data_IF_363540128819
#
_entry.id   IF_363540128819
#
_cell.length_a   1.000
_cell.length_b   1.000
_cell.length_c   1.000
_cell.angle_alpha   90.00
_cell.angle_beta   90.00
_cell.angle_gamma   90.00
#
_symmetry.space_group_name_H-M   'P 1'
#
loop_
_entity.id
_entity.type
_entity.pdbx_description
1 polymer ?
#
# COMPACT_ATOMS: atom_id res chain seq x y z
N UNK A 1 -21.30 -30.78 14.94
CA UNK A 1 -20.45 -29.68 14.26
C UNK A 1 -21.54 -28.50 13.62
N UNK A 2 -21.53 -27.56 14.65
CA UNK A 2 -22.40 -26.34 14.96
C UNK A 2 -21.72 -25.73 13.69
N UNK A 3 -22.78 -25.68 12.36
CA UNK A 3 -22.78 -25.04 11.63
C UNK A 3 -23.12 -23.48 11.79
N UNK A 4 -22.10 -22.45 11.98
CA UNK A 4 -22.48 -20.93 12.23
C UNK A 4 -23.01 -20.31 11.04
N UNK A 5 -23.72 -19.74 11.33
CA UNK A 5 -24.71 -19.23 9.68
C UNK A 5 -23.83 -18.21 9.57
N UNK A 6 -23.27 -18.67 7.83
CA UNK A 6 -22.58 -17.08 7.18
C UNK A 6 -23.09 -16.32 7.31
N UNK A 7 -22.89 -14.93 8.01
CA UNK A 7 -24.07 -13.90 8.19
C UNK A 7 -23.41 -12.58 6.51
N UNK A 8 -24.46 -12.72 5.94
CA UNK A 8 -24.45 -11.67 4.30
C UNK A 8 -24.23 -10.51 4.61
N UNK A 9 -24.32 -9.92 3.78
CA UNK A 9 -24.09 -8.43 4.28
C UNK A 9 -25.41 -7.47 4.46
N UNK A 10 -26.72 -8.45 3.56
CA UNK A 10 -27.63 -8.09 4.08
C UNK A 10 -28.86 -8.03 5.16
N UNK A 11 -27.63 -8.79 5.97
CA UNK A 11 -28.14 -8.92 7.81
C UNK A 11 -27.70 -8.22 8.81
N UNK A 12 -26.90 -7.24 7.72
CA UNK A 12 -26.28 -5.57 8.80
C UNK A 12 -27.59 -4.94 8.39
N UNK A 13 -27.95 -4.10 9.38
CA UNK A 13 -28.81 -2.96 9.62
C UNK A 13 -28.06 -1.88 9.13
N UNK A 14 -27.80 -1.03 8.21
CA UNK A 14 -27.07 0.42 7.93
C UNK A 14 -27.64 1.29 8.19
N UNK A 15 -27.59 2.20 9.17
CA UNK A 15 -28.40 3.59 9.57
C UNK A 15 -27.62 4.57 9.29
N UNK A 16 -28.13 5.71 8.79
CA UNK A 16 -27.40 7.22 8.60
C UNK A 16 -27.39 8.07 9.64
N UNK A 17 -26.64 9.16 9.81
CA UNK A 17 -27.07 10.27 10.60
C UNK A 17 -28.34 10.79 10.87
N UNK A 18 -29.46 10.60 9.96
CA UNK A 18 -30.80 10.71 9.72
C UNK A 18 -31.68 10.20 10.00
N UNK A 19 -31.22 8.80 11.07
CA UNK A 19 -32.28 8.07 10.87
C UNK A 19 -32.85 6.72 9.67
N UNK A 20 -32.18 6.93 8.57
CA UNK A 20 -32.63 6.97 7.42
C UNK A 20 -32.43 4.82 7.25
N UNK A 21 -32.91 4.13 6.98
CA UNK A 21 -32.20 2.17 6.82
C UNK A 21 -32.10 1.98 5.40
N UNK A 22 -30.28 1.93 5.25
CA UNK A 22 -29.68 2.02 4.04
C UNK A 22 -29.99 0.07 4.03
N UNK A 23 -30.19 0.12 1.99
CA UNK A 23 -29.64 -1.47 2.16
C UNK A 23 -28.67 -1.75 2.06
N UNK A 24 -27.59 -1.28 1.43
CA UNK A 24 -26.07 -1.42 1.63
C UNK A 24 -24.70 -0.50 2.20
N UNK A 25 -24.04 -1.69 2.51
CA UNK A 25 -23.10 -0.51 2.89
C UNK A 25 -22.32 0.39 2.03
N UNK A 26 -22.76 0.29 0.71
CA UNK A 26 -22.15 1.57 -0.22
C UNK A 26 -23.54 2.89 -0.32
N UNK A 27 -24.64 2.55 -0.23
CA UNK A 27 -25.60 3.45 0.12
C UNK A 27 -25.06 4.33 1.50
N UNK A 28 -24.83 3.57 2.68
CA UNK A 28 -23.94 3.80 3.87
C UNK A 28 -22.80 5.08 3.65
N UNK A 29 -21.57 4.34 2.94
CA UNK A 29 -20.95 5.70 2.35
C UNK A 29 -21.25 6.82 1.54
N UNK A 30 -21.81 6.52 0.80
CA UNK A 30 -22.53 7.69 0.14
C UNK A 30 -23.28 8.75 1.23
N UNK A 31 -24.06 8.32 1.76
CA UNK A 31 -24.95 8.99 3.03
C UNK A 31 -23.80 9.31 3.86
N UNK A 32 -22.84 9.53 4.12
CA UNK A 32 -21.98 9.42 5.27
C UNK A 32 -21.09 11.02 4.51
N UNK A 33 -20.53 10.31 3.34
CA UNK A 33 -20.11 11.46 2.24
C UNK A 33 -20.70 12.66 2.38
N UNK A 34 -21.83 12.53 1.93
CA UNK A 34 -22.82 13.89 1.94
C UNK A 34 -23.03 14.52 2.87
N UNK A 35 -22.93 13.73 3.96
CA UNK A 35 -23.26 14.56 5.15
C UNK A 35 -21.62 15.15 5.68
N UNK A 36 -20.88 14.29 5.65
CA UNK A 36 -19.56 15.32 5.79
C UNK A 36 -19.17 16.51 4.72
N UNK A 37 -19.40 16.35 3.58
CA UNK A 37 -19.47 17.68 2.91
C UNK A 37 -20.54 19.18 2.86
N UNK A 38 -21.58 18.86 4.21
CA UNK A 38 -22.76 19.43 4.80
C UNK A 38 -23.37 19.37 3.48
N UNK A 39 -23.96 18.72 2.65
CA UNK A 39 -24.98 18.47 1.15
C UNK A 39 -25.87 17.23 1.83
N UNK A 40 -27.17 18.40 2.10
CA UNK A 40 -28.63 17.87 2.11
C UNK A 40 -28.79 16.91 0.95
N UNK A 41 -29.82 15.81 1.60
CA UNK A 41 -30.32 14.69 0.65
C UNK A 41 -31.56 13.90 1.09
N UNK A 42 -32.19 13.44 0.19
CA UNK A 42 -33.23 13.20 0.23
C UNK A 42 -33.34 11.30 -0.04
N UNK A 43 -33.53 10.55 0.94
CA UNK A 43 -33.01 9.16 1.07
C UNK A 43 -34.11 8.17 -0.20
N UNK A 44 -33.92 7.54 -0.99
CA UNK A 44 -34.90 7.09 -1.73
C UNK A 44 -36.09 7.95 -2.42
N UNK A 45 -35.79 8.54 -3.28
CA UNK A 45 -36.16 9.69 -3.95
C UNK A 45 -37.60 9.05 -4.76
N UNK A 46 -38.41 8.95 -5.26
CA UNK A 46 -40.04 8.58 -6.16
C UNK A 46 -39.43 9.57 -7.46
N UNK A 47 -39.46 9.11 -8.46
CA UNK A 47 -39.75 9.45 -9.81
C UNK A 47 -40.52 8.96 -10.70
N UNK A 48 -40.98 9.48 -11.79
CA UNK A 48 -41.74 9.09 -12.59
C UNK A 48 -40.76 9.00 -13.75
N UNK A 49 -40.82 7.98 -14.52
CA UNK A 49 -40.74 8.12 -15.69
C UNK A 49 -41.33 8.12 -17.00
N UNK A 50 -40.88 8.33 -18.02
CA UNK A 50 -41.17 9.26 -18.98
C UNK A 50 -42.90 8.17 -19.66
N UNK A 51 -42.32 6.76 -19.83
CA UNK A 51 -43.06 5.40 -19.76
C UNK A 51 -44.33 5.12 -18.81
N UNK A 52 -44.22 6.49 -17.37
CA UNK A 52 -45.01 6.47 -16.29
C UNK A 52 -45.06 5.50 -15.22
N UNK A 53 -43.81 4.78 -15.18
CA UNK A 53 -43.42 4.19 -14.03
C UNK A 53 -42.74 4.72 -13.31
N UNK A 54 -43.09 4.23 -11.77
CA UNK A 54 -42.50 5.06 -11.05
C UNK A 54 -41.18 4.37 -10.36
N UNK A 55 -40.18 4.66 -10.44
CA UNK A 55 -39.08 4.19 -9.37
C UNK A 55 -38.83 4.70 -8.73
N UNK A 56 -37.39 4.39 -7.98
CA UNK A 56 -36.99 5.40 -6.83
C UNK A 56 -35.30 4.91 -6.85
N UNK A 57 -35.05 6.40 -7.07
CA UNK A 57 -33.42 7.00 -6.60
C UNK A 57 -33.00 6.59 -5.37
N UNK A 58 -31.25 6.07 -4.74
CA UNK A 58 -31.27 6.53 -3.74
C UNK A 58 -30.94 7.24 -3.14
N UNK A 59 -30.45 8.55 -3.61
CA UNK A 59 -30.18 9.91 -3.26
C UNK A 59 -30.43 10.66 -3.76
N UNK A 60 -31.43 11.86 -3.97
CA UNK A 60 -31.40 13.19 -4.34
C UNK A 60 -30.63 14.27 -3.46
N UNK A 61 -30.15 15.29 -4.00
CA UNK A 61 -29.39 15.93 -3.53
C UNK A 61 -29.72 17.25 -4.21
N UNK A 62 -29.64 18.90 -4.03
CA UNK A 62 -29.59 19.76 -4.62
C UNK A 62 -29.24 20.31 -5.85
N UNK A 63 -27.83 19.30 -6.33
CA UNK A 63 -27.08 19.50 -7.39
C UNK A 63 -27.58 18.18 -8.26
N UNK A 64 -28.29 17.33 -8.16
CA UNK A 64 -28.62 16.13 -8.55
C UNK A 64 -29.09 15.16 -8.18
N UNK A 65 -29.21 13.83 -8.57
CA UNK A 65 -29.56 12.20 -8.28
C UNK A 65 -28.03 11.58 -8.15
N UNK A 66 -28.62 10.37 -7.35
CA UNK A 66 -27.10 9.57 -6.81
C UNK A 66 -27.71 8.30 -6.88
N UNK A 67 -27.51 7.23 -8.08
CA UNK A 67 -27.93 5.93 -8.15
C UNK A 67 -26.93 5.05 -7.42
N UNK A 68 -27.33 4.22 -6.80
CA UNK A 68 -26.26 2.90 -5.85
C UNK A 68 -26.60 1.78 -6.87
N UNK A 69 -25.26 1.33 -7.72
CA UNK A 69 -25.59 0.16 -8.77
C UNK A 69 -25.00 -0.63 -8.20
N UNK A 70 -25.91 -1.74 -7.65
CA UNK A 70 -25.56 -3.39 -6.65
C UNK A 70 -26.09 -4.64 -7.88
N UNK A 71 -26.67 -4.27 -8.63
CA UNK A 71 -26.83 -5.34 -9.86
C UNK A 71 -27.49 -4.60 -10.82
N UNK A 72 -28.16 -5.78 -11.90
CA UNK A 72 -28.18 -5.22 -13.24
C UNK A 72 -29.53 -4.69 -13.78
N UNK A 73 -30.42 -5.14 -12.55
CA UNK A 73 -31.51 -3.72 -12.55
C UNK A 73 -31.46 -2.37 -12.00
N UNK A 74 -30.15 -2.43 -11.50
CA UNK A 74 -30.13 -0.99 -10.95
C UNK A 74 -29.61 -0.22 -12.42
N UNK A 75 -28.48 -0.95 -12.61
CA UNK A 75 -28.02 -0.58 -14.11
C UNK A 75 -29.26 -0.22 -15.69
N UNK A 76 -30.19 -0.91 -15.54
CA UNK A 76 -31.30 -0.64 -16.42
C UNK A 76 -32.11 0.88 -15.98
N UNK A 77 -32.47 0.86 -14.67
CA UNK A 77 -33.22 2.38 -13.75
C UNK A 77 -32.07 3.64 -14.33
N UNK A 78 -30.99 2.93 -13.84
CA UNK A 78 -29.80 4.22 -14.40
C UNK A 78 -30.09 4.51 -15.79
N UNK A 79 -30.03 3.75 -16.68
CA UNK A 79 -30.14 4.13 -18.47
C UNK A 79 -31.04 4.80 -18.83
N UNK A 80 -32.89 4.26 -17.62
CA UNK A 80 -33.66 4.84 -18.50
C UNK A 80 -34.09 6.17 -17.62
N UNK A 81 -33.34 6.44 -16.53
CA UNK A 81 -33.48 7.85 -15.88
C UNK A 81 -32.74 8.94 -16.86
N UNK A 82 -31.24 8.77 -16.95
CA UNK A 82 -30.81 9.44 -18.13
C UNK A 82 -31.54 9.74 -19.28
N UNK A 83 -32.24 8.50 -20.20
CA UNK A 83 -32.70 8.78 -21.10
C UNK A 83 -34.22 9.52 -20.87
N UNK A 84 -34.75 9.43 -20.10
CA UNK A 84 -36.03 10.08 -19.91
C UNK A 84 -35.78 11.68 -19.32
N UNK A 85 -34.34 11.74 -18.63
CA UNK A 85 -34.38 13.24 -17.94
C UNK A 85 -32.66 13.73 -18.56
N UNK A 86 -32.64 14.04 -19.47
CA UNK A 86 -31.16 14.37 -19.95
C UNK A 86 -30.53 15.60 -19.49
N UNK A 87 -31.37 16.73 -19.04
CA UNK A 87 -31.16 17.68 -18.29
C UNK A 87 -30.96 17.51 -16.69
N UNK A 88 -30.81 16.41 -16.36
CA UNK A 88 -30.78 16.28 -14.54
C UNK A 88 -29.26 15.85 -14.83
N UNK A 89 -28.50 16.19 -13.45
CA UNK A 89 -27.36 15.47 -13.60
C UNK A 89 -27.78 14.52 -12.72
N UNK A 90 -27.44 12.92 -13.44
CA UNK A 90 -27.42 12.04 -12.70
C UNK A 90 -25.87 10.97 -12.27
N UNK A 91 -25.67 10.70 -11.09
CA UNK A 91 -24.40 10.07 -10.91
C UNK A 91 -25.29 8.73 -10.30
N UNK A 92 -23.82 7.56 -10.92
CA UNK A 92 -24.27 5.81 -10.34
C UNK A 92 -23.00 5.92 -9.66
N UNK A 93 -23.18 5.08 -8.83
CA UNK A 93 -21.87 4.40 -7.71
C UNK A 93 -22.27 3.43 -7.12
N UNK A 94 -21.10 2.63 -7.54
CA UNK A 94 -21.39 1.22 -7.75
C UNK A 94 -20.39 -0.13 -7.71
N UNK A 95 -20.40 -1.34 -7.35
CA UNK A 95 -19.28 -2.36 -7.42
C UNK A 95 -18.88 -2.53 -9.21
N UNK A 96 -17.72 -2.49 -9.30
CA UNK A 96 -17.22 -2.15 -10.83
C UNK A 96 -17.29 -2.75 -11.10
N UNK A 97 -17.79 -3.87 -11.30
CA UNK A 97 -18.62 -5.09 -11.79
C UNK A 97 -19.32 -4.56 -13.15
N UNK A 98 -20.59 -4.14 -12.40
CA UNK A 98 -21.67 -3.34 -12.62
C UNK A 98 -21.73 -2.19 -13.37
N UNK A 99 -20.65 -1.13 -12.90
CA UNK A 99 -20.37 0.14 -13.31
C UNK A 99 -19.76 0.20 -14.63
N UNK A 100 -19.02 -0.71 -14.91
CA UNK A 100 -18.14 -1.24 -16.14
C UNK A 100 -19.38 -1.79 -17.42
N UNK A 101 -20.82 -1.97 -17.18
CA UNK A 101 -21.57 -2.23 -18.12
C UNK A 101 -22.29 -1.14 -18.31
N UNK A 102 -22.51 0.41 -18.06
CA UNK A 102 -22.42 1.43 -18.18
C UNK A 102 -21.40 2.05 -19.06
N UNK A 103 -21.62 1.74 -20.44
CA UNK A 103 -20.94 2.27 -21.44
C UNK A 103 -20.65 3.86 -21.39
N UNK A 104 -21.86 4.73 -20.39
CA UNK A 104 -21.88 6.04 -20.56
C UNK A 104 -21.83 7.01 -19.35
N UNK A 105 -20.49 6.65 -18.72
CA UNK A 105 -20.30 7.72 -17.49
C UNK A 105 -19.06 7.96 -17.81
N UNK A 106 -19.30 9.45 -18.73
CA UNK A 106 -17.82 10.37 -19.08
C UNK A 106 -17.03 11.47 -18.29
N UNK A 107 -17.94 11.12 -16.84
CA UNK A 107 -17.48 12.16 -15.77
C UNK A 107 -17.47 11.66 -14.33
N UNK A 108 -17.94 10.70 -13.63
CA UNK A 108 -17.81 10.12 -12.59
C UNK A 108 -17.84 8.44 -12.67
N UNK A 109 -16.63 8.27 -13.59
CA UNK A 109 -15.80 6.56 -13.04
C UNK A 109 -14.39 7.06 -12.85
N UNK A 110 -14.11 6.82 -11.48
CA UNK A 110 -12.86 6.52 -11.44
C UNK A 110 -12.85 4.58 -11.51
N UNK A 111 -11.05 4.55 -12.47
CA UNK A 111 -11.42 2.85 -12.66
C UNK A 111 -11.74 3.03 -14.44
N UNK A 112 -11.29 3.52 -15.43
CA UNK A 112 -10.65 3.50 -16.45
C UNK A 112 -10.32 1.60 -16.04
N UNK A 113 -10.04 0.80 -17.34
CA UNK A 113 -9.73 -0.32 -17.94
C UNK A 113 -8.47 -0.72 -17.50
N UNK A 114 -7.97 -0.79 -16.16
CA UNK A 114 -6.63 -0.70 -15.66
C UNK A 114 -6.47 -1.19 -14.21
N UNK A 115 -5.40 -1.88 -13.47
CA UNK A 115 -5.02 -3.37 -13.15
C UNK A 115 -5.62 -2.96 -11.31
N UNK A 116 -6.09 -4.32 -11.36
CA UNK A 116 -6.60 -4.56 -9.54
C UNK A 116 -5.45 -3.86 -8.59
N UNK A 117 -5.26 -3.29 -7.74
CA UNK A 117 -4.26 -3.04 -7.15
C UNK A 117 -4.14 -4.17 -6.34
N UNK A 118 -2.69 -4.99 -6.02
CA UNK A 118 -2.68 -6.09 -5.64
C UNK A 118 -1.20 -6.06 -4.32
N UNK A 119 -1.20 -7.03 -3.44
CA UNK A 119 0.20 -6.87 -2.43
C UNK A 119 0.22 -8.13 -2.27
N UNK A 120 1.93 -8.37 -2.35
CA UNK A 120 2.65 -10.00 -1.79
C UNK A 120 3.38 -9.50 -1.14
N UNK A 121 3.73 -10.48 -0.29
CA UNK A 121 4.77 -10.49 0.60
C UNK A 121 5.85 -11.70 0.79
N UNK A 122 6.74 -11.46 0.43
CA UNK A 122 7.71 -12.66 0.68
C UNK A 122 8.78 -12.60 2.21
N UNK A 123 8.78 -13.88 2.37
CA UNK A 123 9.47 -14.51 3.26
C UNK A 123 10.39 -15.30 2.79
N UNK A 124 11.43 -15.58 2.98
CA UNK A 124 12.28 -16.92 2.88
C UNK A 124 13.88 -17.24 3.60
N UNK A 125 14.20 -18.08 4.11
CA UNK A 125 15.53 -18.22 5.03
C UNK A 125 16.55 -17.66 4.31
N UNK A 126 16.56 -17.82 2.75
CA UNK A 126 17.44 -16.48 2.07
C UNK A 126 17.53 -15.53 1.91
N UNK A 127 16.58 -14.61 2.26
CA UNK A 127 16.83 -13.35 2.66
C UNK A 127 17.19 -13.10 4.09
N UNK A 128 18.35 -13.79 4.42
CA UNK A 128 18.84 -13.39 5.68
C UNK A 128 20.36 -13.15 5.30
N UNK A 129 21.25 -12.19 6.00
CA UNK A 129 22.31 -11.96 5.96
C UNK A 129 23.26 -11.26 7.43
N UNK A 130 24.52 -12.14 7.66
CA UNK A 130 25.29 -11.41 8.60
C UNK A 130 26.11 -10.25 8.71
N UNK A 131 25.80 -9.47 8.97
CA UNK A 131 26.85 -8.42 9.59
C UNK A 131 27.74 -7.61 10.81
N UNK A 132 28.67 -6.87 10.68
CA UNK A 132 29.13 -6.36 11.86
C UNK A 132 28.45 -4.92 11.70
N UNK A 133 28.36 -3.86 12.75
CA UNK A 133 28.54 -2.55 13.07
C UNK A 133 28.91 -1.78 14.55
N UNK A 134 29.40 -0.67 14.34
CA UNK A 134 29.15 0.02 15.40
C UNK A 134 28.28 1.51 15.10
N UNK A 135 27.62 1.44 16.71
CA UNK A 135 26.37 2.61 16.68
C UNK A 135 26.96 3.17 18.03
N UNK A 136 27.76 4.24 17.60
CA UNK A 136 28.29 5.35 18.49
C UNK A 136 27.59 6.03 19.18
N UNK A 137 26.19 6.17 19.06
CA UNK A 137 24.79 6.71 19.98
C UNK A 137 24.01 5.90 20.95
N UNK A 138 24.66 4.63 20.90
CA UNK A 138 24.12 3.78 21.67
C UNK A 138 24.62 3.16 22.74
N UNK A 139 24.76 3.00 24.04
CA UNK A 139 25.51 2.40 25.83
C UNK A 139 26.24 1.13 25.30
N UNK A 140 24.92 0.56 24.67
CA UNK A 140 25.12 -1.16 24.40
C UNK A 140 25.61 -1.79 23.03
N UNK A 141 25.49 -0.58 22.01
CA UNK A 141 25.51 -1.06 20.55
C UNK A 141 26.58 -0.16 20.35
N UNK A 142 27.85 0.63 21.28
CA UNK A 142 28.95 1.69 21.26
C UNK A 142 29.90 0.60 20.47
N UNK A 143 29.83 -0.64 20.72
CA UNK A 143 30.82 -1.42 20.49
C UNK A 143 30.91 -1.91 19.12
N UNK A 144 32.23 -2.93 18.84
CA UNK A 144 32.06 -3.88 17.59
C UNK A 144 31.16 -4.82 17.84
N UNK A 145 30.06 -5.33 17.09
CA UNK A 145 29.41 -6.68 17.48
C UNK A 145 28.73 -6.86 16.22
N UNK A 146 28.17 -7.78 16.06
CA UNK A 146 27.15 -8.46 14.64
C UNK A 146 26.00 -8.96 14.94
N UNK A 147 24.79 -9.19 14.35
CA UNK A 147 24.03 -9.63 13.83
C UNK A 147 23.88 -10.78 12.79
N UNK A 148 22.69 -11.54 12.73
CA UNK A 148 22.28 -12.32 11.66
C UNK A 148 20.55 -11.66 11.87
N UNK A 149 20.46 -11.04 10.69
CA UNK A 149 19.39 -10.40 10.20
C UNK A 149 18.76 -10.79 9.42
N UNK A 150 17.33 -11.15 9.21
CA UNK A 150 16.28 -11.53 8.50
C UNK A 150 15.34 -10.28 7.58
N UNK A 151 14.98 -10.32 6.69
CA UNK A 151 14.40 -9.76 6.16
C UNK A 151 12.93 -9.87 5.11
N UNK A 152 11.82 -9.25 5.43
CA UNK A 152 10.61 -9.92 4.37
C UNK A 152 10.34 -8.85 4.00
N UNK A 153 9.87 -8.85 2.34
CA UNK A 153 9.87 -8.05 1.62
C UNK A 153 8.01 -7.70 1.12
N UNK A 154 7.84 -6.70 1.14
CA UNK A 154 6.13 -6.53 0.56
C UNK A 154 5.94 -5.56 -0.49
N UNK A 155 5.64 -5.87 -1.81
CA UNK A 155 5.47 -5.34 -3.04
C UNK A 155 4.12 -5.23 -3.06
N UNK A 156 3.88 -3.73 -3.50
CA UNK A 156 2.34 -3.42 -3.97
C UNK A 156 2.42 -2.80 -5.29
N UNK A 157 1.58 -2.64 -6.24
CA UNK A 157 1.12 -2.49 -7.28
C UNK A 157 -0.04 -3.07 -8.26
N UNK A 158 -0.05 -2.83 -9.43
CA UNK A 158 -0.98 -3.10 -10.61
C UNK A 158 -0.74 -4.18 -10.78
N UNK A 159 -1.58 -5.45 -10.43
CA UNK A 159 -1.87 -6.40 -10.71
C UNK A 159 -2.39 -7.01 -12.55
N UNK A 160 -1.62 -7.24 -13.22
CA UNK A 160 -1.88 -7.89 -14.46
C UNK A 160 -2.22 -9.49 -15.00
N UNK A 161 -3.32 -9.86 -14.97
CA UNK A 161 -3.83 -10.93 -15.06
C UNK A 161 -3.75 -12.05 -13.78
N UNK A 162 -4.46 -10.88 -12.81
CA UNK A 162 -4.26 -11.35 -11.45
C UNK A 162 -2.89 -11.89 -11.09
N UNK A 163 -2.06 -11.19 -11.09
CA UNK A 163 -0.51 -11.32 -10.91
C UNK A 163 -0.43 -10.08 -10.47
N UNK A 164 0.86 -9.87 -9.75
CA UNK A 164 1.75 -8.53 -9.42
C UNK A 164 3.10 -8.78 -9.97
N UNK A 165 3.54 -9.68 -9.64
CA UNK A 165 5.02 -10.59 -10.27
C UNK A 165 5.20 -11.69 -9.61
N UNK A 166 5.91 -12.31 -10.65
CA UNK A 166 6.32 -14.22 -10.27
C UNK A 166 6.50 -14.12 -8.96
N UNK A 167 6.35 -15.11 -8.16
CA UNK A 167 7.31 -15.34 -6.94
C UNK A 167 8.75 -15.68 -7.29
N UNK A 168 8.88 -16.25 -8.38
CA UNK A 168 10.29 -16.75 -8.27
C UNK A 168 11.27 -15.41 -9.22
N UNK A 169 11.05 -14.69 -9.64
CA UNK A 169 11.30 -13.30 -10.14
C UNK A 169 11.88 -12.28 -9.30
N UNK A 170 10.48 -11.99 -8.23
CA UNK A 170 10.39 -11.64 -6.90
C UNK A 170 11.89 -11.83 -6.42
N UNK A 171 11.71 -13.37 -5.58
CA UNK A 171 12.66 -14.05 -4.59
C UNK A 171 13.83 -13.75 -5.28
N UNK A 172 14.11 -13.67 -6.95
CA UNK A 172 15.90 -13.51 -7.34
C UNK A 172 16.37 -12.18 -7.36
N UNK A 173 15.25 -11.18 -7.00
CA UNK A 173 15.63 -9.92 -7.07
C UNK A 173 15.85 -9.73 -5.86
N UNK A 174 15.06 -10.01 -4.78
CA UNK A 174 15.16 -9.69 -3.38
C UNK A 174 16.67 -10.13 -3.16
N UNK A 175 16.65 -11.56 -3.28
CA UNK A 175 17.95 -12.56 -2.80
C UNK A 175 19.35 -11.76 -3.37
N UNK A 176 19.22 -11.14 -4.59
CA UNK A 176 20.51 -10.46 -5.69
C UNK A 176 20.75 -9.09 -4.65
N UNK A 177 19.79 -8.76 -4.40
CA UNK A 177 20.32 -7.28 -3.33
C UNK A 177 20.26 -7.19 -1.57
N UNK A 178 19.96 -8.64 -0.88
CA UNK A 178 19.87 -8.83 0.27
C UNK A 178 21.26 -9.11 0.40
N UNK A 179 21.94 -10.31 -0.95
CA UNK A 179 23.16 -10.68 -0.58
C UNK A 179 24.32 -9.47 -0.84
N UNK A 180 24.45 -8.61 -1.14
CA UNK A 180 25.14 -7.15 -0.90
C UNK A 180 25.10 -6.23 0.45
N UNK A 181 24.66 -7.07 0.91
CA UNK A 181 24.80 -6.70 2.67
C UNK A 181 25.30 -7.38 3.68
N UNK A 182 25.43 -8.94 2.75
CA UNK A 182 25.90 -10.34 3.69
C UNK A 182 27.33 -10.13 3.78
N UNK A 183 27.72 -10.88 4.82
CA UNK A 183 29.43 -10.88 5.37
C UNK A 183 30.22 -9.23 5.27
N UNK A 184 29.05 -8.01 5.66
CA UNK A 184 29.62 -6.57 5.55
C UNK A 184 29.62 -5.92 6.80
N UNK A 185 30.81 -5.05 7.16
CA UNK A 185 30.89 -3.89 7.78
C UNK A 185 29.99 -2.98 7.77
N UNK A 186 28.88 -2.54 8.28
CA UNK A 186 28.44 -1.42 8.13
C UNK A 186 28.79 -0.26 8.86
N UNK A 187 29.03 0.46 8.44
CA UNK A 187 29.66 2.03 9.17
C UNK A 187 29.03 3.45 8.25
N UNK A 188 28.86 4.38 9.63
CA UNK A 188 28.11 5.68 8.71
C UNK A 188 29.78 6.05 7.76
N UNK A 189 29.54 6.87 6.77
CA UNK A 189 30.39 7.58 6.00
C UNK A 189 30.96 8.92 6.37
N UNK A 190 30.13 9.24 7.70
CA UNK A 190 31.08 10.39 8.31
C UNK A 190 32.33 10.54 9.21
N UNK A 191 32.33 8.60 9.75
CA UNK A 191 33.65 8.57 10.39
C UNK A 191 34.78 8.23 9.16
N UNK A 192 34.67 8.02 8.01
CA UNK A 192 35.46 8.04 6.84
C UNK A 192 36.52 9.24 7.35
N UNK A 193 37.94 9.12 7.60
CA UNK A 193 39.13 9.59 7.60
C UNK A 193 39.65 10.04 6.36
N UNK A 194 40.52 8.72 5.95
CA UNK A 194 40.80 8.72 4.59
C UNK A 194 40.66 7.25 4.42
N UNK A 195 41.15 7.21 2.71
CA UNK A 195 40.99 6.12 2.00
C UNK A 195 42.42 5.74 1.17
N UNK A 196 42.79 4.41 0.84
CA UNK A 196 43.68 4.15 -0.17
C UNK A 196 43.11 3.32 -1.33
N UNK A 197 44.17 2.91 -2.11
CA UNK A 197 43.45 1.71 -3.21
C UNK A 197 42.45 0.72 -2.19
N UNK A 198 42.67 -0.06 -1.39
CA UNK A 198 42.44 -1.13 -0.71
C UNK A 198 41.39 -1.04 1.12
N UNK A 199 41.70 0.23 1.26
CA UNK A 199 41.11 -0.24 2.88
C UNK A 199 40.84 1.56 3.07
N UNK A 200 39.16 1.67 3.87
CA UNK A 200 38.99 2.63 4.59
C UNK A 200 39.82 3.01 6.42
N UNK A 201 39.93 3.99 6.63
CA UNK A 201 40.53 4.80 7.92
C UNK A 201 38.92 4.91 8.30
N UNK A 202 38.65 4.01 9.38
CA UNK A 202 37.24 4.87 9.75
C UNK A 202 37.72 5.37 11.65
N UNK A 203 37.81 6.65 11.67
CA UNK A 203 38.00 7.16 13.20
C UNK A 203 36.74 7.93 13.81
N UNK A 204 36.61 8.03 15.40
CA UNK A 204 35.33 9.05 15.82
C UNK A 204 35.53 8.21 17.25
N UNK A 205 35.53 9.53 18.26
CA UNK A 205 35.42 8.95 19.55
C UNK A 205 33.90 8.61 19.88
N UNK A 206 33.85 7.46 20.62
CA UNK A 206 32.67 6.55 21.29
C UNK A 206 33.14 6.77 22.55
N UNK A 207 31.48 6.23 23.46
CA UNK A 207 31.59 6.19 24.80
C UNK A 207 32.73 5.02 25.92
N UNK A 208 33.47 4.25 24.81
CA UNK A 208 34.40 3.48 25.22
C UNK A 208 35.84 3.96 24.84
N UNK A 209 35.56 5.43 24.20
CA UNK A 209 37.59 5.80 23.82
C UNK A 209 37.14 5.96 22.44
N UNK A 210 38.17 6.30 21.76
CA UNK A 210 38.63 6.58 20.56
C UNK A 210 38.58 5.57 19.80
N UNK A 211 37.38 5.18 19.15
CA UNK A 211 37.69 4.01 17.78
C UNK A 211 39.08 4.89 16.30
N UNK A 212 39.81 3.56 16.47
CA UNK A 212 40.47 4.12 15.47
C UNK A 212 40.81 2.74 14.37
N UNK A 213 39.63 2.52 12.95
CA UNK A 213 40.27 1.38 12.31
C UNK A 213 40.44 1.03 11.11
N UNK A 214 41.49 0.44 10.44
CA UNK A 214 41.93 0.42 9.25
C UNK A 214 40.88 -1.04 8.83
N UNK A 215 39.84 -0.87 7.38
CA UNK A 215 38.78 -1.94 7.39
C UNK A 215 38.93 -1.80 5.55
N UNK A 216 38.93 -3.58 4.81
CA UNK A 216 39.22 -3.57 3.52
C UNK A 216 37.51 -2.90 2.92
N UNK A 217 38.07 -2.65 1.93
CA UNK A 217 36.96 -1.85 1.42
C UNK A 217 35.60 -2.72 0.80
N UNK A 218 36.41 -3.96 0.29
CA UNK A 218 35.35 -5.16 -0.19
C UNK A 218 34.44 -5.60 1.03
N UNK A 219 34.61 -5.35 2.19
CA UNK A 219 33.89 -5.99 2.88
C UNK A 219 33.40 -4.75 4.07
N UNK A 220 33.56 -3.54 3.29
CA UNK A 220 33.32 -2.13 4.12
C UNK A 220 31.78 -1.88 3.35
N UNK A 221 31.13 -1.78 4.29
CA UNK A 221 29.62 -0.70 3.81
C UNK A 221 29.64 0.56 4.41
N UNK A 222 29.66 1.53 3.68
CA UNK A 222 29.71 2.90 4.06
C UNK A 222 28.34 3.61 3.94
N UNK A 223 27.29 3.85 4.81
CA UNK A 223 25.93 3.90 5.14
C UNK A 223 26.41 5.90 5.22
N UNK A 224 25.46 6.16 4.78
CA UNK A 224 25.02 7.81 4.38
C UNK A 224 24.25 7.69 6.27
N UNK A 225 23.75 7.02 6.96
CA UNK A 225 23.02 6.79 8.22
C UNK A 225 23.82 6.02 9.13
N UNK A 226 23.94 6.11 10.43
CA UNK A 226 23.75 5.29 10.98
C UNK A 226 23.43 3.69 11.12
N UNK A 227 23.95 2.42 11.36
CA UNK A 227 24.25 1.43 10.55
C UNK A 227 22.48 1.04 11.80
N UNK A 228 21.93 1.36 11.68
CA UNK A 228 20.24 0.86 12.39
C UNK A 228 19.19 0.33 11.74
N UNK A 229 18.51 -0.60 12.02
CA UNK A 229 17.84 -1.64 11.11
C UNK A 229 17.02 -0.67 10.53
N UNK A 230 16.20 0.78 10.89
CA UNK A 230 15.25 1.55 9.71
C UNK A 230 16.19 1.89 8.63
N UNK A 231 17.82 2.69 8.55
CA UNK A 231 18.25 3.05 7.79
C UNK A 231 18.78 1.68 7.03
N UNK A 232 18.74 0.62 7.34
CA UNK A 232 19.18 -0.41 6.50
C UNK A 232 18.25 -0.70 5.75
N UNK A 233 16.97 -0.39 6.19
CA UNK A 233 15.69 -1.07 5.41
C UNK A 233 15.87 0.07 4.68
N UNK A 234 15.93 1.64 4.55
CA UNK A 234 15.82 2.40 3.46
C UNK A 234 16.86 1.93 2.16
N UNK A 235 18.46 1.46 2.97
CA UNK A 235 19.41 1.18 1.43
C UNK A 235 18.93 -0.31 0.81
N UNK A 236 18.07 -1.10 1.40
CA UNK A 236 17.27 -2.42 0.74
C UNK A 236 16.42 -2.06 -0.25
N UNK A 237 15.35 -0.89 0.12
CA UNK A 237 14.65 -0.18 -0.93
C UNK A 237 15.06 0.54 -1.56
N UNK A 238 16.37 1.31 -1.46
CA UNK A 238 16.83 1.83 -2.91
C UNK A 238 17.56 1.15 -3.85
N UNK A 239 17.73 -0.19 -2.83
CA UNK A 239 18.83 -0.94 -4.37
C UNK A 239 17.59 -1.87 -5.12
N UNK A 240 16.22 -2.01 -4.30
CA UNK A 240 15.14 -2.67 -4.40
C UNK A 240 14.51 -2.59 -5.50
N UNK A 241 14.11 -1.06 -6.11
CA UNK A 241 13.24 -0.56 -6.44
C UNK A 241 13.80 -0.24 -7.63
N UNK A 242 14.97 -0.05 -7.71
CA UNK A 242 15.50 0.13 -9.77
C UNK A 242 15.23 -1.37 -10.45
N UNK A 243 15.05 -2.39 -9.68
CA UNK A 243 14.98 -3.87 -10.22
C UNK A 243 13.84 -3.85 -10.12
N UNK A 244 12.32 -3.36 -9.72
CA UNK A 244 11.60 -3.77 -9.47
C UNK A 244 10.70 -3.57 -10.88
N UNK A 245 9.82 -4.68 -11.42
CA UNK A 245 8.39 -4.30 -12.41
C UNK A 245 8.06 -2.67 -12.47
N UNK A 246 8.11 -2.47 -13.90
CA UNK A 246 6.95 -1.24 -13.67
C UNK A 246 6.09 -0.90 -13.48
N UNK A 247 5.32 -2.20 -13.23
CA UNK A 247 3.93 -1.93 -12.40
C UNK A 247 4.08 -2.50 -10.90
N UNK A 248 5.18 -2.52 -9.99
CA UNK A 248 5.37 -2.35 -8.97
C UNK A 248 5.47 -0.68 -8.46
N UNK A 249 4.71 -0.37 -7.64
CA UNK A 249 4.40 0.87 -7.53
C UNK A 249 4.84 1.78 -5.82
N UNK A 250 5.00 0.54 -4.63
CA UNK A 250 5.54 0.57 -3.55
C UNK A 250 6.20 -0.96 -2.97
N UNK A 251 7.20 -0.51 -2.53
CA UNK A 251 7.81 -1.44 -1.78
C UNK A 251 8.18 -1.78 0.09
N UNK A 252 7.65 -2.30 0.79
CA UNK A 252 7.84 -2.49 2.35
C UNK A 252 9.17 -3.24 2.12
N UNK A 253 9.76 -3.07 3.18
CA UNK A 253 10.94 -3.62 4.06
C UNK A 253 10.64 -3.61 5.08
N UNK A 254 10.49 -5.14 5.90
CA UNK A 254 10.81 -5.68 7.55
C UNK A 254 12.22 -6.29 7.46
N UNK A 255 13.10 -5.76 8.40
CA UNK A 255 14.37 -6.15 8.77
C UNK A 255 14.07 -6.59 10.65
N UNK A 256 14.77 -7.73 10.67
CA UNK A 256 14.55 -8.21 11.97
C UNK A 256 16.24 -8.04 12.75
N UNK A 257 16.83 -7.66 13.93
CA UNK A 257 18.10 -7.67 14.03
C UNK A 257 17.90 -8.45 15.44
N UNK A 258 17.99 -9.82 15.39
CA UNK A 258 17.42 -11.04 15.88
C UNK A 258 16.77 -11.56 16.33
N UNK A 259 16.14 -12.62 17.32
CA UNK A 259 14.16 -12.49 17.71
C UNK A 259 13.82 -11.55 18.41
N UNK A 260 12.81 -10.79 17.73
CA UNK A 260 11.77 -9.75 18.42
C UNK A 260 12.28 -8.53 18.36
N UNK A 261 13.75 -7.72 17.45
CA UNK A 261 13.51 -6.57 17.21
C UNK A 261 13.25 -6.46 15.89
N UNK A 262 12.88 -5.68 15.13
CA UNK A 262 12.35 -4.79 13.78
C UNK A 262 12.09 -4.26 13.34
N UNK A 263 12.61 -3.52 12.82
CA UNK A 263 12.03 -2.27 11.98
C UNK A 263 11.10 -2.57 10.43
N UNK A 264 10.26 -1.21 10.23
CA UNK A 264 9.89 -1.85 8.59
C UNK A 264 9.22 -0.31 8.21
N UNK A 265 9.72 -0.16 6.78
CA UNK A 265 9.38 1.04 6.19
C UNK A 265 8.71 0.64 5.03
N UNK A 266 7.92 1.38 4.73
CA UNK A 266 6.57 1.06 3.09
C UNK A 266 7.27 2.42 2.00
N UNK A 267 7.81 2.60 1.21
CA UNK A 267 8.15 3.41 0.29
C UNK A 267 7.26 3.51 -1.14
N UNK A 268 6.55 4.61 -1.14
CA UNK A 268 6.35 5.06 -2.91
C UNK A 268 7.53 4.72 -3.72
N UNK A 269 7.24 4.23 -4.74
CA UNK A 269 8.00 4.52 -6.03
C UNK A 269 7.59 5.88 -6.84
N UNK A 270 8.24 6.82 -7.05
CA UNK A 270 8.10 7.80 -8.41
C UNK A 270 9.10 7.74 -9.04
N UNK A 271 8.40 7.12 -10.16
CA UNK A 271 9.54 6.80 -11.20
C UNK A 271 9.53 8.28 -12.43
#
# INVERSE_FOLDING_TARGET
MTTSPTILDSDFKYIDKKGNLLKTRTELTVAQMLTFLENDYEYNHEITLKNGTKVKIDFKTEKGLIEVIDNDKDIEKYKQVKEDFPEKKVMAIGHAKYVAQIKELQDIVFYDKTPQTGSIFLEDASFSFDYAHILPLVEKCSILHGHTSSVMVELVGQMKDNLLVDFGIAKKIIKEVVNEFDHKFFINRKYLKKEDDSHYQINFDGPKGMFDLQVPKDTTYLLEGEATVENLSSEIIKLLVPKMPANVEAVGVYIYEGYNKGSHIISNIER
#
